data_IF_524374008317
#
_entry.id   IF_524374008317
#
_cell.length_a   1.000
_cell.length_b   1.000
_cell.length_c   1.000
_cell.angle_alpha   90.00
_cell.angle_beta   90.00
_cell.angle_gamma   90.00
#
_symmetry.space_group_name_H-M   'P 1'
#
loop_
_entity.id
_entity.type
_entity.pdbx_description
1 polymer ?
#
# COMPACT_ATOMS: atom_id res chain seq x y z
N UNK A 1 -16.81 6.68 -2.57
CA UNK A 1 -15.80 6.08 -2.22
C UNK A 1 -14.63 6.97 -2.63
N UNK A 2 -13.95 7.45 -2.14
CA UNK A 2 -13.02 8.52 -1.96
C UNK A 2 -11.80 8.14 -1.88
N UNK A 3 -10.86 8.11 -2.77
CA UNK A 3 -9.12 7.30 -2.89
C UNK A 3 -8.34 8.66 -1.23
N UNK A 4 -8.09 8.34 0.29
CA UNK A 4 -7.79 9.17 1.04
C UNK A 4 -6.37 8.85 0.95
N UNK A 5 -5.76 7.66 1.34
CA UNK A 5 -4.26 7.55 1.39
C UNK A 5 -3.75 6.48 -0.02
N UNK A 6 -2.54 6.65 -0.09
CA UNK A 6 -1.97 5.34 -1.58
C UNK A 6 -0.67 5.66 -0.60
N UNK A 7 -0.11 4.19 -0.57
CA UNK A 7 1.41 4.40 -0.53
C UNK A 7 2.13 3.10 -1.42
N UNK A 8 3.37 3.07 -1.48
CA UNK A 8 4.38 2.22 -2.42
C UNK A 8 4.78 1.56 -1.58
N UNK A 9 4.97 0.11 -2.10
CA UNK A 9 6.38 -0.38 -1.81
C UNK A 9 6.78 -1.29 -2.68
N UNK A 10 7.89 -2.00 -2.35
CA UNK A 10 8.81 -2.94 -3.08
C UNK A 10 8.75 -3.94 -2.40
N UNK A 11 8.62 -5.20 -3.24
CA UNK A 11 8.36 -6.39 -3.46
C UNK A 11 9.67 -7.10 -3.98
N UNK A 12 10.46 -7.58 -3.28
CA UNK A 12 11.54 -8.47 -3.34
C UNK A 12 11.22 -9.80 -4.15
N UNK A 13 11.65 -10.02 -5.39
CA UNK A 13 11.32 -11.49 -6.17
C UNK A 13 11.82 -12.44 -5.06
N UNK A 14 13.13 -12.22 -4.89
CA UNK A 14 13.98 -13.20 -4.70
C UNK A 14 13.96 -14.11 -2.81
N UNK A 15 13.87 -13.01 -2.26
CA UNK A 15 13.14 -12.58 -0.72
C UNK A 15 11.73 -13.39 -0.88
N UNK A 16 11.28 -13.24 -1.55
CA UNK A 16 9.45 -12.91 -1.44
C UNK A 16 8.97 -12.00 -0.10
N UNK A 17 9.33 -11.13 -0.04
CA UNK A 17 9.23 -10.04 0.66
C UNK A 17 9.16 -8.66 0.56
N UNK A 18 8.50 -7.64 1.37
CA UNK A 18 8.61 -6.49 1.04
C UNK A 18 9.40 -5.90 2.03
N UNK A 19 10.39 -5.17 0.81
CA UNK A 19 11.48 -4.23 1.18
C UNK A 19 10.90 -2.97 1.43
N UNK A 20 10.11 -2.27 2.17
CA UNK A 20 10.27 -1.35 2.70
C UNK A 20 10.00 -0.31 4.06
N UNK A 21 10.35 0.50 4.14
CA UNK A 21 10.80 1.74 5.20
C UNK A 21 9.45 2.16 5.08
N UNK A 22 9.13 2.48 4.29
CA UNK A 22 7.81 3.71 4.28
C UNK A 22 6.42 3.03 4.65
N UNK A 23 6.54 1.78 4.19
CA UNK A 23 5.06 0.92 4.80
C UNK A 23 5.03 0.75 6.05
N UNK A 24 5.75 1.02 6.91
CA UNK A 24 5.90 1.44 8.37
C UNK A 24 5.19 2.89 8.80
N UNK A 25 5.84 3.93 8.48
CA UNK A 25 5.24 5.46 8.28
C UNK A 25 3.84 5.66 7.42
N UNK A 26 3.42 4.66 6.68
CA UNK A 26 1.90 4.79 6.35
C UNK A 26 1.07 3.74 6.98
N UNK A 27 1.64 2.30 7.46
CA UNK A 27 0.77 1.70 7.88
C UNK A 27 0.11 1.94 9.28
N UNK A 28 1.26 2.54 10.14
CA UNK A 28 0.75 2.74 11.65
C UNK A 28 -0.29 4.03 12.02
N UNK A 29 -0.41 4.98 10.86
CA UNK A 29 -1.39 6.32 10.71
C UNK A 29 -2.70 5.68 9.73
N UNK A 30 -2.48 4.25 8.90
CA UNK A 30 -3.50 3.74 8.55
C UNK A 30 -4.63 2.70 9.54
N UNK A 31 -3.70 2.40 10.81
CA UNK A 31 -4.03 1.17 11.33
C UNK A 31 -5.51 2.03 12.53
N UNK A 32 -5.00 3.80 12.62
CA UNK A 32 -6.03 4.43 13.13
C UNK A 32 -7.04 4.99 12.28
N UNK A 33 -7.11 4.50 11.30
CA UNK A 33 -8.45 4.86 10.57
C UNK A 33 -9.38 4.08 10.24
N UNK A 34 -10.93 3.69 10.43
CA UNK A 34 -11.33 2.99 9.76
C UNK A 34 -11.61 2.81 8.34
N UNK A 35 -10.74 2.49 7.51
CA UNK A 35 -11.09 1.94 5.99
C UNK A 35 -12.24 0.77 5.76
N UNK A 36 -12.24 1.26 4.84
CA UNK A 36 -13.74 0.77 4.60
C UNK A 36 -12.78 -0.39 3.18
N UNK A 37 -12.26 -0.05 2.32
CA UNK A 37 -12.04 -1.12 1.79
C UNK A 37 -9.84 -1.18 1.12
N UNK A 38 -9.48 -1.44 0.61
CA UNK A 38 -8.08 -1.01 0.18
C UNK A 38 -8.52 -1.72 -1.33
N UNK A 39 -7.01 -1.51 -2.47
CA UNK A 39 -7.05 -1.82 -3.33
C UNK A 39 -5.33 -1.99 -4.01
N UNK A 40 -5.02 -3.17 -3.72
CA UNK A 40 -3.09 -3.66 -3.96
C UNK A 40 -3.26 -3.71 -5.68
N UNK A 41 -1.52 -2.94 -6.47
CA UNK A 41 -1.76 -3.27 -7.99
C UNK A 41 -0.32 -3.05 -8.08
N UNK A 42 0.14 -4.20 -9.20
CA UNK A 42 1.40 -3.98 -9.02
C UNK A 42 1.54 -2.63 -10.39
N UNK A 43 2.10 -1.82 -9.97
CA UNK A 43 2.69 -0.70 -11.12
C UNK A 43 3.43 -1.19 -11.99
N UNK A 44 4.66 -2.19 -11.63
CA UNK A 44 5.18 -2.51 -12.54
C UNK A 44 6.53 -3.44 -11.95
N UNK A 45 7.42 -4.62 -13.03
CA UNK A 45 8.25 -5.14 -12.63
C UNK A 45 9.54 -4.01 -12.93
N UNK A 46 10.68 -4.47 -11.55
CA UNK A 46 12.23 -4.19 -12.26
C UNK A 46 13.19 -5.54 -11.85
N UNK A 47 14.61 -5.45 -11.92
CA UNK A 47 15.32 -6.09 -12.22
C UNK A 47 14.89 -7.45 -10.55
N UNK A 48 14.88 -7.33 -9.40
CA UNK A 48 15.12 -7.62 -8.71
C UNK A 48 13.81 -7.54 -7.86
N UNK A 49 12.72 -6.67 -7.75
CA UNK A 49 11.81 -6.41 -7.26
C UNK A 49 10.43 -6.16 -8.00
N UNK A 50 9.30 -6.55 -7.59
CA UNK A 50 7.93 -5.81 -8.01
C UNK A 50 7.56 -4.57 -7.30
N UNK A 51 7.27 -3.52 -7.98
CA UNK A 51 6.65 -2.26 -7.11
C UNK A 51 4.93 -2.55 -6.57
N UNK A 52 4.58 -1.94 -5.88
CA UNK A 52 3.06 -2.47 -5.86
C UNK A 52 2.59 -0.59 -5.26
N UNK A 53 1.55 -0.29 -5.72
CA UNK A 53 0.97 0.64 -5.03
C UNK A 53 -0.58 0.07 -4.29
N UNK A 54 -0.85 0.26 -2.99
CA UNK A 54 -1.83 0.13 -2.06
C UNK A 54 -2.63 1.64 -2.26
N UNK A 55 -3.72 1.61 -2.50
CA UNK A 55 -4.72 2.90 -2.65
C UNK A 55 -5.83 2.15 -1.49
N UNK A 56 -6.22 3.11 -0.11
CA UNK A 56 -7.06 3.01 0.73
C UNK A 56 -8.25 3.73 0.07
N UNK A 57 -9.62 3.21 0.58
CA UNK A 57 -10.47 4.32 0.58
C UNK A 57 -11.24 4.05 1.92
N UNK A 58 -11.69 5.38 2.08
CA UNK A 58 -12.31 5.34 3.34
C UNK A 58 -13.93 5.92 2.66
N UNK A 59 -14.72 5.05 3.42
CA UNK A 59 -16.09 5.37 3.21
C UNK A 59 -16.76 6.45 4.39
N UNK A 60 -16.16 7.29 4.93
CA UNK A 60 -16.57 8.33 6.05
C UNK A 60 -18.41 8.80 5.57
N UNK A 61 -19.30 8.07 6.01
CA UNK A 61 -20.23 8.97 5.85
C UNK A 61 -21.03 9.66 6.27
N UNK A 62 -21.24 10.82 5.29
CA UNK A 62 -21.83 12.08 6.02
C UNK A 62 -23.22 12.20 7.14
#
# INVERSE_FOLDING_TARGET
MTVTKSYRYYWNIYYKSSMNCQRYNYINPLLWYRYDSYSEYKIGPGWNYNRYEVLNYYSGGY
#
